data_IF_530538223885
#
_entry.id   IF_530538223885
#
_cell.length_a   1.000
_cell.length_b   1.000
_cell.length_c   1.000
_cell.angle_alpha   90.00
_cell.angle_beta   90.00
_cell.angle_gamma   90.00
#
_symmetry.space_group_name_H-M   'P 1'
#
loop_
_entity.id
_entity.type
_entity.pdbx_description
1 polymer ?
#
# COMPACT_ATOMS: atom_id res chain seq x y z
N UNK A 1 -40.03 26.94 -37.90
CA UNK A 1 -39.32 26.13 -36.40
C UNK A 1 -38.75 24.99 -37.03
N UNK A 2 -37.68 24.57 -36.79
CA UNK A 2 -36.80 22.76 -37.64
C UNK A 2 -37.16 22.10 -36.12
N UNK A 3 -38.00 21.51 -35.85
CA UNK A 3 -38.14 20.40 -34.83
C UNK A 3 -37.16 19.59 -34.46
N UNK A 4 -35.57 19.77 -33.90
CA UNK A 4 -34.49 18.99 -33.88
C UNK A 4 -35.01 17.05 -33.68
N UNK A 5 -34.27 16.57 -34.49
CA UNK A 5 -34.76 14.92 -33.99
C UNK A 5 -33.89 14.63 -32.85
N UNK A 6 -34.88 14.04 -31.67
CA UNK A 6 -33.74 13.28 -30.72
C UNK A 6 -33.46 11.74 -30.85
N UNK A 7 -32.51 11.43 -30.18
CA UNK A 7 -32.12 9.56 -30.64
C UNK A 7 -32.84 8.72 -29.71
N UNK A 8 -32.78 7.93 -30.19
CA UNK A 8 -33.57 6.30 -28.96
C UNK A 8 -32.73 6.63 -27.71
N UNK A 9 -33.62 6.17 -26.93
CA UNK A 9 -33.37 6.44 -25.33
C UNK A 9 -32.57 5.26 -25.30
N UNK A 10 -31.17 5.37 -24.07
CA UNK A 10 -29.99 4.23 -24.12
C UNK A 10 -30.71 2.69 -23.82
N UNK A 11 -31.62 2.43 -23.37
CA UNK A 11 -31.84 0.69 -23.45
C UNK A 11 -32.50 0.71 -24.84
N UNK A 12 -33.16 1.27 -25.44
CA UNK A 12 -33.43 0.61 -26.90
C UNK A 12 -31.86 1.46 -27.70
N UNK A 13 -31.80 2.02 -27.99
CA UNK A 13 -30.10 2.37 -28.17
C UNK A 13 -29.08 1.07 -28.35
N UNK A 14 -28.87 0.66 -27.04
CA UNK A 14 -28.24 -1.03 -26.53
C UNK A 14 -28.55 -2.18 -27.11
N UNK A 15 -29.88 -1.95 -27.42
CA UNK A 15 -30.65 -3.04 -27.95
C UNK A 15 -30.75 -3.35 -29.59
N UNK A 16 -30.12 -2.31 -30.03
CA UNK A 16 -31.02 -1.71 -31.15
C UNK A 16 -31.94 -1.94 -32.04
N UNK A 17 -33.30 -1.63 -31.17
CA UNK A 17 -34.65 -1.52 -31.66
C UNK A 17 -35.20 -0.15 -32.15
N UNK A 18 -36.43 -0.14 -32.40
CA UNK A 18 -36.91 1.09 -32.71
C UNK A 18 -37.85 1.88 -31.15
N UNK A 19 -37.29 3.11 -31.18
CA UNK A 19 -37.50 3.71 -29.40
C UNK A 19 -38.68 4.92 -30.02
N UNK A 20 -39.85 4.99 -29.55
CA UNK A 20 -41.23 5.96 -29.17
C UNK A 20 -40.59 7.19 -28.54
N UNK A 21 -39.60 7.18 -27.80
CA UNK A 21 -39.44 8.39 -26.94
C UNK A 21 -39.66 9.74 -27.60
N UNK A 22 -39.26 9.58 -28.81
CA UNK A 22 -39.57 11.17 -29.44
C UNK A 22 -41.04 11.67 -29.49
N UNK A 23 -42.06 10.17 -29.35
CA UNK A 23 -42.85 10.59 -29.83
C UNK A 23 -44.21 10.96 -28.19
N UNK A 24 -44.00 9.66 -27.88
CA UNK A 24 -44.73 9.68 -26.26
C UNK A 24 -43.91 10.32 -25.43
N UNK A 25 -42.09 10.91 -25.20
CA UNK A 25 -41.70 11.60 -24.09
C UNK A 25 -40.91 9.80 -23.82
N UNK A 26 -40.34 9.92 -22.41
CA UNK A 26 -39.47 8.96 -21.75
C UNK A 26 -40.44 8.60 -20.34
N UNK A 27 -40.78 7.80 -19.73
CA UNK A 27 -40.43 6.47 -20.40
C UNK A 27 -40.90 6.00 -21.72
N UNK A 28 -40.27 5.32 -22.62
CA UNK A 28 -40.96 4.72 -24.02
C UNK A 28 -41.41 3.19 -23.98
N UNK A 29 -42.41 3.55 -24.49
CA UNK A 29 -43.36 2.19 -24.43
C UNK A 29 -43.12 0.73 -24.29
N UNK A 30 -41.60 0.42 -24.88
CA UNK A 30 -41.12 -0.98 -25.06
C UNK A 30 -40.03 -1.16 -23.49
N UNK A 31 -39.65 0.32 -22.97
CA UNK A 31 -39.38 0.31 -21.73
C UNK A 31 -39.93 0.05 -20.68
N UNK A 32 -41.09 0.45 -20.93
CA UNK A 32 -42.61 0.48 -20.00
C UNK A 32 -42.76 -1.26 -20.00
N UNK A 33 -43.20 -1.84 -21.61
CA UNK A 33 -43.10 -3.23 -21.20
C UNK A 33 -41.87 -4.10 -20.49
N UNK A 34 -40.73 -3.73 -20.29
CA UNK A 34 -39.85 -4.32 -19.99
C UNK A 34 -39.64 -3.84 -18.70
N UNK A 35 -40.15 -2.95 -17.56
CA UNK A 35 -40.09 -2.55 -16.21
C UNK A 35 -38.46 -1.80 -15.99
N UNK A 36 -37.91 -1.44 -17.24
CA UNK A 36 -36.87 -0.53 -17.51
C UNK A 36 -37.05 0.94 -17.91
N UNK A 37 -37.83 1.90 -16.50
CA UNK A 37 -38.78 2.53 -16.94
C UNK A 37 -37.59 3.94 -16.27
N UNK A 38 -36.95 3.35 -15.40
CA UNK A 38 -35.90 4.24 -14.59
C UNK A 38 -34.55 4.32 -15.12
N UNK A 39 -34.41 3.96 -16.25
CA UNK A 39 -33.23 3.41 -17.09
C UNK A 39 -33.67 4.34 -18.58
N UNK A 40 -34.64 4.94 -18.69
CA UNK A 40 -35.53 5.02 -19.85
C UNK A 40 -35.02 6.83 -20.10
N UNK A 41 -33.60 7.30 -20.46
CA UNK A 41 -33.18 8.10 -20.27
C UNK A 41 -32.96 8.66 -22.31
N UNK A 42 -32.99 9.89 -22.87
CA UNK A 42 -32.76 9.62 -24.46
C UNK A 42 -30.86 9.43 -23.90
N UNK A 43 -30.61 9.38 -25.18
CA UNK A 43 -29.14 9.21 -25.75
C UNK A 43 -28.80 10.35 -25.58
N UNK A 44 -27.74 10.83 -24.93
CA UNK A 44 -27.08 12.15 -24.80
C UNK A 44 -26.47 12.05 -26.27
N UNK A 45 -26.23 13.38 -26.93
CA UNK A 45 -25.15 13.63 -27.82
C UNK A 45 -24.17 14.16 -27.43
N UNK A 46 -23.10 14.24 -27.43
CA UNK A 46 -21.80 14.45 -26.69
C UNK A 46 -21.79 14.85 -25.24
N UNK A 47 -21.05 15.23 -24.23
CA UNK A 47 -20.92 15.36 -22.88
C UNK A 47 -21.23 16.57 -22.23
N UNK A 48 -21.08 17.64 -23.07
CA UNK A 48 -21.46 19.06 -22.92
C UNK A 48 -22.70 19.22 -22.30
N UNK A 49 -23.88 19.09 -22.80
CA UNK A 49 -25.32 18.91 -22.82
C UNK A 49 -25.49 18.14 -21.20
N UNK A 50 -25.14 17.52 -20.76
CA UNK A 50 -25.07 16.65 -19.35
C UNK A 50 -25.00 17.59 -18.42
N UNK A 51 -24.06 18.46 -18.18
CA UNK A 51 -23.58 19.85 -17.29
C UNK A 51 -25.17 20.29 -16.77
N UNK A 52 -25.55 20.41 -18.35
CA UNK A 52 -26.98 22.03 -17.86
C UNK A 52 -27.98 21.85 -17.29
N UNK A 53 -28.19 20.07 -17.11
CA UNK A 53 -29.44 19.68 -16.11
C UNK A 53 -29.13 19.58 -15.01
N UNK A 54 -27.99 19.36 -14.59
CA UNK A 54 -27.34 19.15 -13.18
C UNK A 54 -27.38 20.94 -12.38
N UNK A 55 -26.94 21.81 -12.90
CA UNK A 55 -26.78 23.06 -12.64
C UNK A 55 -28.63 23.73 -12.24
N UNK A 56 -29.63 22.94 -12.28
CA UNK A 56 -31.38 23.65 -12.00
C UNK A 56 -31.57 22.94 -11.20
N UNK A 57 -31.17 22.19 -9.93
CA UNK A 57 -31.79 21.69 -9.10
C UNK A 57 -30.97 21.43 -7.52
N UNK A 58 -30.05 22.70 -7.17
CA UNK A 58 -29.41 22.82 -5.95
C UNK A 58 -28.73 24.66 -6.25
N UNK A 59 -29.45 25.47 -5.47
CA UNK A 59 -29.25 26.72 -5.16
C UNK A 59 -29.86 26.97 -3.75
N UNK A 60 -29.31 27.11 -2.64
CA UNK A 60 -29.94 28.37 -1.99
C UNK A 60 -29.20 29.59 -1.92
N UNK A 61 -29.42 30.68 -1.62
CA UNK A 61 -28.95 31.89 -1.89
C UNK A 61 -28.23 31.99 0.01
N UNK A 62 -26.91 32.73 0.03
CA UNK A 62 -26.44 33.80 0.51
C UNK A 62 -25.58 34.77 0.42
N UNK A 63 -26.36 36.11 1.10
CA UNK A 63 -26.16 37.31 -0.22
C UNK A 63 -24.48 37.47 0.01
N UNK A 64 -23.78 38.72 -0.35
CA UNK A 64 -22.74 39.02 -1.08
C UNK A 64 -22.91 40.51 -0.84
N UNK A 65 -22.51 41.40 0.22
CA UNK A 65 -22.20 42.78 0.40
C UNK A 65 -20.87 43.14 0.13
N UNK A 66 -20.44 43.97 -0.36
CA UNK A 66 -19.29 44.24 -1.31
C UNK A 66 -18.94 45.65 -0.59
N UNK A 67 -17.49 45.52 -0.22
CA UNK A 67 -16.21 47.10 -0.18
C UNK A 67 -15.24 46.46 0.05
N UNK A 68 -14.07 46.42 -0.99
CA UNK A 68 -13.35 47.23 -1.16
C UNK A 68 -12.36 48.54 -0.68
N UNK A 69 -11.41 48.81 -1.24
CA UNK A 69 -10.30 49.61 -0.92
C UNK A 69 -9.42 49.07 -0.06
N UNK A 70 -7.93 48.93 -0.38
CA UNK A 70 -7.27 50.02 -1.01
C UNK A 70 -6.18 50.31 -0.48
N UNK A 71 -4.36 50.40 -1.19
CA UNK A 71 -3.50 51.04 -0.40
C UNK A 71 -2.47 50.58 -0.56
N UNK A 72 -1.27 50.61 -1.10
CA UNK A 72 0.23 50.44 -0.86
C UNK A 72 1.24 51.15 0.13
N UNK A 73 2.19 50.60 0.84
CA UNK A 73 3.09 50.61 1.36
C UNK A 73 3.86 49.53 2.00
N UNK A 74 5.21 49.50 1.32
CA UNK A 74 6.56 48.45 1.89
C UNK A 74 7.19 49.43 3.33
N UNK A 75 7.45 48.72 3.88
CA UNK A 75 9.20 48.96 4.92
C UNK A 75 9.41 47.56 5.34
N UNK A 76 10.27 47.26 5.43
CA UNK A 76 11.64 46.45 6.32
C UNK A 76 11.60 46.19 7.38
N UNK A 77 12.02 44.97 7.76
CA UNK A 77 12.77 44.68 8.88
C UNK A 77 11.96 44.26 9.95
N UNK A 78 12.26 42.81 10.53
CA UNK A 78 11.41 42.01 11.77
C UNK A 78 11.86 40.62 11.64
N UNK A 79 13.14 40.13 12.46
CA UNK A 79 13.64 38.99 12.10
C UNK A 79 13.01 38.17 13.42
N UNK A 80 12.77 37.35 13.14
CA UNK A 80 12.08 36.59 14.79
C UNK A 80 12.10 35.11 14.41
N UNK A 81 13.35 34.54 14.23
CA UNK A 81 13.30 32.65 14.86
C UNK A 81 12.15 32.41 15.04
N UNK A 82 10.95 32.03 14.58
CA UNK A 82 10.58 31.38 15.59
C UNK A 82 10.27 30.11 15.01
N UNK A 83 11.09 29.02 15.02
CA UNK A 83 11.19 27.64 14.49
C UNK A 83 9.75 26.83 14.78
N UNK A 84 8.81 27.01 14.22
CA UNK A 84 7.61 26.38 14.08
C UNK A 84 8.23 24.67 13.42
N UNK A 85 7.81 23.64 14.46
CA UNK A 85 7.80 22.40 14.31
C UNK A 85 7.24 22.19 13.17
N UNK A 86 7.62 21.33 11.98
CA UNK A 86 6.74 21.20 10.91
C UNK A 86 5.88 19.94 11.46
N UNK A 87 4.63 19.72 11.21
CA UNK A 87 3.78 18.61 11.65
C UNK A 87 4.44 17.04 11.00
N UNK A 88 4.78 16.06 11.63
CA UNK A 88 5.17 15.27 10.90
C UNK A 88 4.09 14.24 10.03
N UNK A 89 4.63 14.14 8.25
CA UNK A 89 4.01 12.48 8.59
C UNK A 89 2.36 12.57 7.87
N UNK A 90 1.86 12.99 6.93
CA UNK A 90 0.60 12.83 6.58
C UNK A 90 0.96 12.66 4.90
N UNK A 91 0.88 12.17 3.80
CA UNK A 91 0.63 12.11 2.42
C UNK A 91 -0.04 11.13 1.81
N UNK A 92 -1.84 11.35 1.72
CA UNK A 92 -2.23 10.37 0.21
C UNK A 92 -1.98 11.46 -0.52
N UNK A 93 -2.05 10.49 -1.74
CA UNK A 93 -2.92 9.71 -2.28
C UNK A 93 -2.89 9.14 -3.43
N UNK A 94 -2.55 7.63 -3.84
CA UNK A 94 -2.74 7.11 -5.20
C UNK A 94 -3.96 6.62 -5.73
N UNK A 95 -4.54 7.64 -5.99
CA UNK A 95 -5.82 8.32 -7.07
C UNK A 95 -7.23 7.60 -6.67
N UNK A 96 -7.92 8.69 -6.54
CA UNK A 96 -9.09 8.78 -6.83
C UNK A 96 -9.88 10.16 -7.03
N UNK A 97 -10.39 10.73 -7.72
CA UNK A 97 -11.58 9.89 -8.81
C UNK A 97 -11.98 9.69 -9.89
N UNK A 98 -11.65 8.76 -10.57
CA UNK A 98 -11.80 8.33 -12.07
C UNK A 98 -9.98 8.58 -12.50
N UNK A 99 -9.06 7.77 -12.59
CA UNK A 99 -7.67 7.54 -12.91
C UNK A 99 -7.81 7.63 -14.32
N UNK A 100 -7.48 7.70 -15.26
CA UNK A 100 -6.33 8.14 -16.33
C UNK A 100 -5.50 7.66 -16.23
N UNK A 101 -4.34 8.56 -16.27
CA UNK A 101 -3.24 8.57 -15.64
C UNK A 101 -2.46 9.84 -14.89
N UNK A 102 -3.68 10.99 -14.90
CA UNK A 102 -4.63 10.51 -14.16
C UNK A 102 -5.67 11.73 -14.90
N UNK A 103 -6.17 11.43 -16.02
CA UNK A 103 -6.67 12.35 -17.41
C UNK A 103 -5.88 13.62 -17.54
N UNK A 104 -4.80 14.27 -16.77
CA UNK A 104 -4.31 15.37 -16.60
C UNK A 104 -2.92 14.96 -16.14
N UNK A 105 -2.71 13.65 -15.69
CA UNK A 105 -0.93 13.89 -16.12
C UNK A 105 -0.15 13.69 -17.12
N UNK A 106 -1.00 14.82 -18.11
CA UNK A 106 -1.66 13.60 -19.73
C UNK A 106 -1.93 15.09 -20.07
N UNK A 107 -1.14 16.12 -20.60
CA UNK A 107 -1.42 17.69 -20.80
C UNK A 107 0.08 18.08 -20.64
N UNK A 108 0.93 17.63 -19.85
CA UNK A 108 2.75 17.48 -20.04
C UNK A 108 3.39 19.03 -19.13
N UNK A 109 3.05 19.82 -18.60
CA UNK A 109 3.45 19.92 -17.47
C UNK A 109 4.75 18.89 -16.68
N UNK A 110 3.79 17.80 -16.53
CA UNK A 110 4.36 16.46 -15.69
C UNK A 110 5.36 17.15 -14.49
N UNK A 111 4.58 17.00 -12.95
CA UNK A 111 5.04 15.38 -12.20
C UNK A 111 4.08 15.11 -11.11
N UNK A 112 4.11 13.73 -10.94
CA UNK A 112 3.00 13.71 -9.51
C UNK A 112 4.48 12.26 -9.28
N UNK A 113 4.84 12.30 -8.35
CA UNK A 113 4.69 11.26 -7.20
C UNK A 113 5.08 11.98 -5.69
N UNK A 114 3.97 11.67 -4.82
CA UNK A 114 4.91 11.47 -3.52
C UNK A 114 3.53 10.09 -2.79
N UNK A 115 3.98 9.40 -2.26
CA UNK A 115 3.24 8.34 -1.22
C UNK A 115 4.25 8.37 -0.21
N UNK A 116 3.11 8.76 1.00
CA UNK A 116 3.53 7.98 2.31
C UNK A 116 2.31 8.16 3.29
N UNK A 117 1.22 7.33 3.12
CA UNK A 117 0.48 6.76 3.72
C UNK A 117 0.85 6.26 5.07
N UNK A 118 0.66 7.11 6.25
CA UNK A 118 0.55 6.64 7.33
C UNK A 118 -0.93 6.47 7.67
N UNK A 119 -2.07 5.91 7.60
CA UNK A 119 -3.23 6.03 8.38
C UNK A 119 -2.92 5.90 9.38
N UNK A 120 -3.39 7.15 10.29
CA UNK A 120 -3.69 7.45 11.65
C UNK A 120 -5.07 6.78 12.02
N UNK A 121 -4.63 5.19 12.59
CA UNK A 121 -5.84 4.39 12.85
C UNK A 121 -6.01 5.00 14.27
N UNK A 122 -6.98 4.76 14.88
CA UNK A 122 -7.14 4.54 16.27
C UNK A 122 -6.41 3.70 16.60
N UNK A 123 -5.39 4.06 17.76
CA UNK A 123 -4.59 3.44 17.89
C UNK A 123 -5.07 2.08 18.90
N UNK A 124 -6.59 2.04 19.51
CA UNK A 124 -7.09 1.10 20.26
C UNK A 124 -7.85 -0.39 19.59
N UNK A 125 -8.02 -0.21 18.21
CA UNK A 125 -8.42 -1.51 17.92
C UNK A 125 -7.65 -2.41 17.36
N UNK A 126 -7.98 -3.52 17.54
CA UNK A 126 -6.93 -5.16 17.02
C UNK A 126 -6.78 -4.52 15.85
N UNK A 127 -5.51 -5.07 15.14
CA UNK A 127 -5.41 -5.09 13.85
C UNK A 127 -6.14 -6.27 12.69
N UNK A 128 -6.71 -7.27 13.85
CA UNK A 128 -7.71 -8.39 12.27
C UNK A 128 -9.17 -7.63 13.03
N UNK A 129 -9.38 -7.12 13.78
CA UNK A 129 -10.77 -6.72 13.73
C UNK A 129 -10.75 -5.51 12.70
N UNK A 130 -9.53 -4.29 13.15
CA UNK A 130 -9.67 -3.69 12.07
C UNK A 130 -9.61 -3.94 10.71
N UNK A 131 -8.90 -4.89 9.91
CA UNK A 131 -8.73 -5.45 8.70
C UNK A 131 -10.14 -6.06 8.59
N UNK A 132 -11.12 -6.94 9.14
CA UNK A 132 -12.22 -7.46 9.06
C UNK A 132 -13.09 -6.75 8.69
N UNK A 133 -13.17 -5.77 9.52
CA UNK A 133 -13.90 -4.13 9.28
C UNK A 133 -14.80 -3.81 7.93
N UNK A 134 -13.74 -4.05 6.67
CA UNK A 134 -13.29 -3.27 5.77
C UNK A 134 -13.52 -4.55 4.41
N UNK A 135 -13.95 -5.69 4.99
CA UNK A 135 -14.18 -6.78 4.33
C UNK A 135 -15.68 -7.47 3.74
N UNK A 136 -15.82 -7.44 2.90
CA UNK A 136 -17.67 -7.95 2.92
C UNK A 136 -18.18 -9.42 3.63
N UNK A 137 -19.07 -9.74 3.56
CA UNK A 137 -19.49 -11.20 4.22
C UNK A 137 -19.11 -11.79 3.20
N UNK A 138 -19.12 -12.40 2.49
CA UNK A 138 -18.19 -13.29 1.53
C UNK A 138 -17.43 -13.53 1.07
N UNK A 139 -16.34 -12.09 1.37
CA UNK A 139 -15.02 -12.63 1.64
C UNK A 139 -14.55 -13.21 3.07
N UNK A 140 -15.32 -12.81 4.09
CA UNK A 140 -15.54 -13.11 5.63
C UNK A 140 -15.51 -14.67 6.00
N UNK A 141 -16.63 -15.24 5.06
CA UNK A 141 -16.88 -16.43 5.42
C UNK A 141 -15.34 -17.29 4.15
N UNK A 142 -14.87 -16.71 3.32
CA UNK A 142 -13.62 -17.38 2.66
C UNK A 142 -12.45 -17.56 3.56
N UNK A 143 -12.44 -15.83 4.42
CA UNK A 143 -11.29 -15.91 5.16
C UNK A 143 -11.30 -17.15 6.27
N UNK A 144 -12.55 -17.23 6.98
CA UNK A 144 -12.76 -18.21 7.70
C UNK A 144 -12.67 -19.45 7.59
N UNK A 145 -12.51 -20.07 6.47
CA UNK A 145 -12.43 -21.16 5.52
C UNK A 145 -11.15 -21.18 4.86
N UNK A 146 -10.29 -20.02 4.80
CA UNK A 146 -9.12 -20.12 5.11
C UNK A 146 -8.05 -20.11 6.27
N UNK A 147 -8.78 -20.15 7.55
CA UNK A 147 -8.06 -19.86 8.80
C UNK A 147 -7.52 -18.43 9.12
N UNK A 148 -7.74 -17.72 8.75
CA UNK A 148 -7.38 -16.39 9.16
C UNK A 148 -7.35 -16.26 10.22
N UNK A 149 -7.98 -16.41 10.76
CA UNK A 149 -8.35 -16.26 12.47
C UNK A 149 -7.86 -17.18 13.73
N UNK A 150 -6.96 -18.18 12.80
CA UNK A 150 -6.64 -19.14 13.42
C UNK A 150 -4.90 -18.56 13.88
N UNK A 151 -4.51 -17.57 14.67
CA UNK A 151 -3.17 -16.96 15.23
C UNK A 151 -2.83 -18.12 16.07
N UNK A 152 -1.55 -18.35 16.33
CA UNK A 152 -0.70 -19.33 17.21
C UNK A 152 -1.07 -18.48 18.72
N UNK A 153 -0.99 -19.49 19.23
CA UNK A 153 -1.09 -18.89 20.89
C UNK A 153 0.52 -18.07 21.15
N UNK A 154 0.07 -17.30 22.26
CA UNK A 154 0.98 -15.91 22.34
C UNK A 154 2.85 -15.91 22.26
N UNK A 155 2.41 -17.45 23.23
CA UNK A 155 4.44 -17.85 23.54
C UNK A 155 4.55 -18.35 22.25
N UNK A 156 4.34 -19.35 21.51
CA UNK A 156 4.57 -19.54 19.62
C UNK A 156 4.74 -18.64 19.36
N UNK A 157 4.03 -17.39 18.94
CA UNK A 157 4.02 -16.10 18.61
C UNK A 157 5.44 -15.59 19.11
N UNK A 158 5.76 -15.15 20.45
CA UNK A 158 6.89 -14.89 20.98
C UNK A 158 8.26 -15.57 20.57
N UNK A 159 8.04 -17.27 20.71
CA UNK A 159 9.43 -17.55 19.30
C UNK A 159 9.40 -17.42 18.46
N UNK A 160 8.39 -17.55 17.54
CA UNK A 160 8.44 -17.16 16.44
C UNK A 160 8.88 -15.25 15.95
N UNK A 161 8.12 -14.46 16.87
CA UNK A 161 9.18 -12.92 16.77
C UNK A 161 10.82 -13.16 17.17
N UNK A 162 11.44 -13.91 17.65
CA UNK A 162 12.60 -13.83 18.65
C UNK A 162 13.49 -14.63 17.44
N UNK A 163 13.03 -15.91 16.69
CA UNK A 163 14.01 -16.57 15.44
C UNK A 163 13.57 -15.47 14.73
N UNK A 164 12.67 -14.78 14.31
CA UNK A 164 13.16 -13.22 13.22
C UNK A 164 14.15 -12.35 13.25
N UNK A 165 14.23 -12.11 14.59
CA UNK A 165 15.05 -11.13 14.68
C UNK A 165 16.29 -11.97 15.36
N UNK A 166 16.48 -12.53 15.44
CA UNK A 166 17.38 -13.66 15.27
C UNK A 166 18.50 -14.57 13.95
N UNK A 167 17.63 -14.96 13.08
CA UNK A 167 18.02 -15.46 11.56
C UNK A 167 17.58 -14.08 10.57
N UNK A 168 16.51 -13.68 10.50
CA UNK A 168 15.78 -12.97 9.47
C UNK A 168 15.90 -11.62 9.19
N UNK A 169 15.86 -10.92 10.20
CA UNK A 169 15.98 -9.58 10.47
C UNK A 169 17.64 -9.03 9.67
N UNK A 170 18.56 -9.54 9.56
CA UNK A 170 20.02 -9.64 9.43
C UNK A 170 19.99 -9.30 7.81
N UNK A 171 18.71 -10.38 7.27
CA UNK A 171 18.79 -9.81 5.64
C UNK A 171 17.44 -9.50 5.41
N UNK A 172 16.96 -9.00 6.43
CA UNK A 172 15.42 -7.91 5.62
C UNK A 172 14.91 -6.97 7.24
N UNK A 173 16.04 -6.02 6.90
CA UNK A 173 15.85 -5.08 8.26
C UNK A 173 15.30 -4.35 8.18
N UNK A 174 13.77 -4.72 7.65
CA UNK A 174 12.56 -3.73 7.38
C UNK A 174 11.43 -3.22 8.24
N UNK A 175 12.06 -3.53 9.38
CA UNK A 175 11.23 -3.64 10.51
C UNK A 175 11.84 -2.17 11.88
N UNK A 176 11.02 -0.79 12.08
CA UNK A 176 11.29 -0.44 12.99
C UNK A 176 11.40 -1.71 14.53
N UNK A 177 12.20 -1.82 15.12
CA UNK A 177 12.28 -2.13 16.02
C UNK A 177 11.39 -2.30 17.14
N UNK A 178 12.06 -1.53 18.01
CA UNK A 178 10.88 -0.02 19.13
C UNK A 178 9.54 -0.61 18.97
N UNK A 179 9.49 0.26 17.73
CA UNK A 179 7.89 0.55 17.03
C UNK A 179 7.36 -0.95 17.14
N UNK A 180 7.56 -1.74 16.24
CA UNK A 180 7.20 -3.13 15.68
C UNK A 180 6.68 -4.10 17.17
N UNK A 181 7.69 -3.64 18.42
CA UNK A 181 7.75 -4.81 19.43
C UNK A 181 6.43 -4.03 20.29
N UNK A 182 6.49 -3.00 19.86
CA UNK A 182 5.64 -2.39 20.71
C UNK A 182 4.06 -2.50 20.29
N UNK A 183 3.96 -2.03 19.01
CA UNK A 183 2.67 -2.83 18.00
C UNK A 183 2.34 -4.31 18.63
N UNK A 184 3.43 -4.89 18.54
CA UNK A 184 2.98 -6.44 18.67
C UNK A 184 2.44 -7.11 19.81
N UNK A 185 3.09 -6.07 21.13
CA UNK A 185 2.61 -6.25 22.33
C UNK A 185 1.11 -5.85 22.70
N UNK A 186 1.17 -4.55 21.79
CA UNK A 186 -0.29 -4.48 21.83
C UNK A 186 -1.33 -5.00 21.14
N UNK A 187 -1.02 -6.40 20.16
CA UNK A 187 -1.86 -6.64 19.47
C UNK A 187 -2.45 -5.51 18.01
N UNK A 188 -2.09 -4.77 17.85
CA UNK A 188 -2.03 -3.38 16.81
C UNK A 188 -1.76 -3.64 15.34
N UNK A 189 -0.19 -4.27 15.65
CA UNK A 189 0.42 -5.24 14.17
C UNK A 189 -0.21 -5.75 13.14
N UNK A 190 -0.35 -5.49 11.95
CA UNK A 190 -1.12 -5.92 10.71
C UNK A 190 -0.74 -7.50 10.64
N UNK A 191 -2.06 -8.18 10.54
CA UNK A 191 -2.23 -10.16 10.98
C UNK A 191 -1.16 -10.41 9.70
N UNK A 192 -1.23 -9.30 8.40
CA UNK A 192 -0.91 -9.49 7.10
C UNK A 192 0.75 -9.72 7.49
N UNK A 193 1.37 -8.75 8.05
CA UNK A 193 2.75 -8.55 8.00
C UNK A 193 3.11 -9.99 9.12
N UNK A 194 2.49 -10.06 10.20
CA UNK A 194 3.05 -11.21 11.31
C UNK A 194 2.49 -12.80 10.11
N UNK A 195 1.38 -13.05 9.56
CA UNK A 195 2.08 -14.34 8.62
C UNK A 195 3.02 -13.91 8.13
N UNK A 196 2.76 -12.67 7.16
CA UNK A 196 4.58 -13.05 6.72
C UNK A 196 5.92 -13.06 7.19
N UNK A 197 5.64 -12.55 8.22
CA UNK A 197 6.87 -12.81 9.27
C UNK A 197 7.24 -14.76 9.75
N UNK A 198 6.05 -14.65 10.30
CA UNK A 198 5.73 -16.10 10.89
C UNK A 198 6.24 -17.61 9.78
N UNK A 199 5.70 -16.76 8.36
CA UNK A 199 6.09 -17.81 6.88
C UNK A 199 7.83 -17.86 6.73
N UNK A 200 8.58 -16.78 7.06
CA UNK A 200 9.91 -16.27 7.10
C UNK A 200 10.82 -16.92 7.87
N UNK A 201 10.29 -17.35 8.79
CA UNK A 201 10.76 -17.36 10.08
C UNK A 201 10.57 -19.01 9.96
N UNK A 202 9.37 -20.01 9.59
CA UNK A 202 9.76 -21.34 10.12
C UNK A 202 10.66 -22.15 9.55
N UNK A 203 11.74 -22.11 8.60
CA UNK A 203 12.80 -22.57 7.85
C UNK A 203 14.13 -22.80 9.34
N UNK A 204 13.72 -21.87 10.37
CA UNK A 204 14.54 -21.60 11.40
C UNK A 204 13.98 -22.48 12.85
N UNK A 205 12.77 -22.77 12.76
CA UNK A 205 11.89 -23.27 13.45
C UNK A 205 12.10 -24.39 14.22
N UNK A 206 12.33 -24.65 15.30
CA UNK A 206 12.77 -26.28 15.68
C UNK A 206 11.40 -26.86 15.76
N UNK A 207 12.26 -28.70 15.96
CA UNK A 207 10.96 -29.79 15.64
C UNK A 207 10.09 -29.92 16.45
N UNK A 208 10.02 -28.98 17.32
CA UNK A 208 9.48 -29.30 18.61
C UNK A 208 7.99 -27.80 18.36
N UNK A 209 9.01 -26.24 18.07
CA UNK A 209 7.80 -25.27 18.16
C UNK A 209 6.78 -25.65 16.31
N UNK A 210 7.14 -26.73 15.38
CA UNK A 210 6.02 -26.87 14.66
C UNK A 210 5.24 -28.03 15.04
N UNK A 211 5.49 -28.67 16.07
CA UNK A 211 4.72 -30.03 16.44
C UNK A 211 3.70 -29.32 17.48
N UNK A 212 4.32 -28.19 18.14
CA UNK A 212 3.31 -27.01 19.14
C UNK A 212 2.53 -26.44 18.20
N UNK A 213 2.46 -25.60 16.85
CA UNK A 213 2.00 -25.29 15.95
C UNK A 213 0.71 -26.12 15.73
N UNK A 214 0.67 -27.08 15.78
CA UNK A 214 -0.02 -28.11 14.87
C UNK A 214 0.04 -29.00 13.83
N UNK A 215 1.46 -29.31 13.38
CA UNK A 215 2.25 -29.49 12.02
C UNK A 215 3.06 -30.38 12.18
N UNK A 216 3.29 -31.10 10.91
CA UNK A 216 3.93 -32.40 11.04
C UNK A 216 5.23 -32.15 9.94
N UNK A 217 5.11 -30.91 9.45
CA UNK A 217 6.05 -30.06 8.78
C UNK A 217 6.43 -29.12 8.91
N UNK A 218 7.62 -28.27 8.48
CA UNK A 218 7.80 -26.95 8.51
C UNK A 218 7.39 -26.51 7.13
N UNK A 219 7.61 -27.07 6.39
CA UNK A 219 7.09 -26.72 4.54
C UNK A 219 5.83 -26.78 4.75
N UNK A 220 4.58 -27.65 5.50
CA UNK A 220 3.59 -27.13 5.51
C UNK A 220 3.15 -26.14 6.59
N UNK A 221 3.91 -26.04 7.61
CA UNK A 221 3.26 -24.94 8.28
C UNK A 221 3.96 -23.50 7.60
N UNK A 222 4.58 -23.75 6.93
CA UNK A 222 5.67 -22.09 6.41
C UNK A 222 4.64 -22.03 5.29
N UNK A 223 4.20 -23.47 4.78
CA UNK A 223 2.91 -23.05 3.38
C UNK A 223 1.65 -22.74 3.49
N UNK A 224 1.02 -22.78 5.03
CA UNK A 224 -0.21 -22.06 5.69
C UNK A 224 -0.37 -20.87 5.76
N UNK A 225 0.89 -20.38 6.70
CA UNK A 225 1.11 -19.10 6.94
C UNK A 225 1.84 -18.20 5.93
N UNK A 226 2.20 -18.74 4.66
CA UNK A 226 2.47 -17.93 3.68
C UNK A 226 0.79 -17.94 2.76
N UNK A 227 -0.20 -19.04 2.87
CA UNK A 227 -1.34 -18.68 2.11
C UNK A 227 -2.16 -17.48 2.76
N UNK A 228 -1.93 -17.44 3.86
CA UNK A 228 -3.53 -16.45 4.83
C UNK A 228 -2.21 -14.99 4.65
N UNK A 229 -1.02 -14.94 4.35
CA UNK A 229 -0.51 -13.68 4.09
C UNK A 229 -0.83 -13.45 2.57
N UNK A 230 -0.67 -14.79 1.70
CA UNK A 230 -1.76 -14.00 0.36
C UNK A 230 -3.08 -13.69 0.34
N UNK A 231 -3.57 -14.55 0.68
CA UNK A 231 -5.15 -14.14 1.35
C UNK A 231 -5.46 -12.59 1.74
N UNK A 232 -4.81 -12.64 2.60
CA UNK A 232 -5.06 -10.97 2.99
C UNK A 232 -4.58 -9.67 2.35
N UNK A 233 -3.32 -9.90 2.01
CA UNK A 233 -2.63 -9.36 0.42
C UNK A 233 -3.81 -9.68 -0.90
N UNK A 234 -4.63 -10.58 -1.11
CA UNK A 234 -5.54 -10.37 -2.68
C UNK A 234 -6.55 -9.94 -1.92
N UNK A 235 -6.93 -9.89 -0.79
CA UNK A 235 -7.78 -8.95 -0.20
C UNK A 235 -8.04 -7.66 -0.35
N UNK A 236 -6.98 -7.64 -0.36
CA UNK A 236 -6.63 -5.42 0.19
C UNK A 236 -6.95 -5.50 1.61
N UNK A 237 -6.72 -6.43 2.52
CA UNK A 237 -7.37 -6.11 3.80
C UNK A 237 -6.35 -4.95 4.52
N UNK A 238 -5.02 -4.99 4.45
CA UNK A 238 -4.20 -4.13 4.54
C UNK A 238 -3.95 -2.70 4.07
N UNK A 239 -4.32 -2.13 4.92
CA UNK A 239 -4.22 -0.58 4.29
C UNK A 239 -3.05 0.55 4.24
N UNK A 240 -2.20 0.16 5.47
CA UNK A 240 -1.31 0.09 5.99
C UNK A 240 0.49 0.57 4.47
N UNK A 241 0.70 0.92 3.80
CA UNK A 241 1.71 1.25 2.98
C UNK A 241 3.03 0.37 3.46
N UNK A 242 3.39 0.80 4.33
CA UNK A 242 4.22 0.59 5.38
C UNK A 242 4.18 -1.12 5.64
N UNK A 243 3.53 -1.77 6.40
CA UNK A 243 2.95 -2.70 6.38
C UNK A 243 3.01 -3.61 5.67
N UNK A 244 2.14 -3.12 4.15
CA UNK A 244 2.22 -4.29 2.89
C UNK A 244 3.34 -4.24 2.32
N UNK A 245 3.87 -3.30 2.23
CA UNK A 245 5.41 -3.33 1.86
C UNK A 245 6.28 -4.06 2.37
N UNK A 246 6.38 -3.86 3.90
CA UNK A 246 7.32 -4.74 4.68
C UNK A 246 6.75 -6.62 4.30
N UNK A 247 5.64 -6.73 4.68
CA UNK A 247 4.86 -8.20 4.37
C UNK A 247 5.78 -8.24 2.90
N UNK A 248 5.47 -7.94 2.04
CA UNK A 248 5.47 -8.20 0.39
C UNK A 248 7.28 -8.48 0.15
N UNK A 249 7.85 -7.64 0.77
CA UNK A 249 9.62 -8.25 1.13
C UNK A 249 9.79 -9.41 1.56
N UNK A 250 9.00 -10.02 2.74
CA UNK A 250 9.28 -11.12 3.13
C UNK A 250 8.53 -11.80 2.88
N UNK A 251 7.50 -11.91 1.69
CA UNK A 251 6.81 -12.73 1.33
C UNK A 251 7.89 -13.14 -0.39
N UNK A 252 8.96 -12.31 -0.76
CA UNK A 252 10.16 -12.33 -1.54
C UNK A 252 11.37 -13.48 -0.77
N UNK A 253 10.85 -13.97 0.25
CA UNK A 253 12.14 -15.00 0.78
C UNK A 253 11.71 -16.47 0.45
N UNK A 254 10.73 -16.24 -0.12
CA UNK A 254 10.77 -18.15 -0.79
C UNK A 254 10.89 -18.32 -2.11
N UNK A 255 11.46 -19.33 -2.39
CA UNK A 255 11.66 -19.73 -3.79
C UNK A 255 10.65 -21.16 -4.74
N UNK A 256 9.93 -20.06 -5.54
CA UNK A 256 9.60 -21.54 -6.25
C UNK A 256 8.46 -22.90 -5.33
N UNK A 257 8.69 -23.27 -4.44
CA UNK A 257 7.64 -24.47 -4.24
C UNK A 257 6.64 -23.93 -3.13
N UNK A 258 6.17 -22.57 -3.39
CA UNK A 258 4.38 -22.15 -2.44
C UNK A 258 3.46 -22.25 -3.18
N UNK A 259 3.72 -21.35 -4.78
CA UNK A 259 2.49 -20.84 -5.18
C UNK A 259 3.72 -20.90 -6.68
N UNK A 260 2.62 -21.70 -7.81
CA UNK A 260 3.30 -22.03 -9.15
C UNK A 260 2.53 -20.39 -10.09
N UNK A 261 1.65 -19.77 -9.66
CA UNK A 261 1.09 -18.54 -10.17
C UNK A 261 1.34 -17.60 -9.57
N UNK A 262 1.95 -17.08 -8.25
CA UNK A 262 2.52 -16.03 -7.56
C UNK A 262 4.15 -16.69 -6.95
N UNK A 263 4.93 -16.81 -7.56
CA UNK A 263 6.33 -17.14 -7.10
C UNK A 263 7.25 -15.93 -6.62
N UNK A 264 8.36 -16.17 -6.41
CA UNK A 264 9.10 -14.88 -5.93
C UNK A 264 9.15 -13.81 -6.97
N UNK A 265 8.96 -13.84 -7.99
CA UNK A 265 9.32 -12.85 -8.99
C UNK A 265 7.53 -11.60 -9.11
N UNK A 266 6.66 -12.15 -9.26
CA UNK A 266 5.45 -11.79 -8.80
C UNK A 266 5.88 -11.05 -7.11
N UNK A 267 6.34 -11.52 -5.86
CA UNK A 267 6.31 -10.44 -5.13
C UNK A 267 7.82 -9.61 -4.81
N UNK A 268 8.53 -10.29 -6.09
CA UNK A 268 9.90 -9.03 -6.40
C UNK A 268 9.07 -7.97 -6.90
N UNK A 269 8.64 -8.04 -8.19
CA UNK A 269 7.63 -6.95 -8.50
C UNK A 269 7.02 -6.27 -8.32
N UNK A 270 5.73 -6.95 -7.36
CA UNK A 270 4.66 -5.84 -6.24
C UNK A 270 5.94 -4.95 -4.82
N UNK A 271 7.14 -5.50 -4.37
CA UNK A 271 7.69 -4.93 -3.75
C UNK A 271 8.49 -3.64 -4.32
N UNK A 272 8.59 -4.21 -5.58
CA UNK A 272 9.74 -2.52 -6.78
C UNK A 272 8.67 -1.66 -6.36
N UNK A 273 7.32 -2.08 -6.77
CA UNK A 273 6.25 -1.29 -7.21
C UNK A 273 5.91 -0.32 -5.77
N UNK A 274 5.50 -0.83 -4.66
CA UNK A 274 5.50 -0.85 -3.33
C UNK A 274 6.13 0.36 -2.79
N UNK A 275 7.85 0.05 -3.43
CA UNK A 275 9.08 0.79 -2.87
C UNK A 275 8.68 1.93 -3.43
N UNK A 276 8.57 1.90 -5.32
CA UNK A 276 8.57 3.35 -6.13
C UNK A 276 7.32 3.67 -6.01
N UNK A 277 6.26 3.47 -5.72
CA UNK A 277 5.15 4.41 -5.32
C UNK A 277 5.73 5.08 -4.37
N UNK A 278 5.76 4.73 -2.86
CA UNK A 278 5.97 4.97 -1.77
C UNK A 278 7.22 5.96 -2.20
N UNK A 279 8.06 6.13 -3.04
CA UNK A 279 8.94 7.14 -3.20
C UNK A 279 10.58 6.87 -3.04
N UNK A 280 10.78 5.30 -2.44
CA UNK A 280 11.88 5.00 -1.99
C UNK A 280 13.12 4.89 -2.51
N UNK A 281 13.16 5.26 -4.03
CA UNK A 281 14.09 5.47 -5.08
C UNK A 281 14.73 6.74 -5.08
N UNK A 282 14.07 7.82 -4.25
CA UNK A 282 14.92 9.16 -4.52
C UNK A 282 14.79 9.94 -3.48
N UNK A 283 16.25 10.15 -3.09
CA UNK A 283 16.68 10.97 -2.30
C UNK A 283 15.74 12.24 -1.22
N UNK A 284 14.89 12.93 -2.47
CA UNK A 284 14.33 13.98 -1.85
C UNK A 284 12.97 13.45 -0.73
N UNK A 285 12.95 12.36 -0.49
CA UNK A 285 11.47 11.36 0.70
C UNK A 285 12.28 11.63 2.03
N UNK A 286 13.83 11.73 1.65
CA UNK A 286 14.59 12.16 3.38
C UNK A 286 13.93 13.34 3.93
N UNK A 287 13.78 14.20 3.06
CA UNK A 287 13.36 15.42 3.61
C UNK A 287 12.04 15.90 4.05
N UNK A 288 11.08 15.21 3.84
CA UNK A 288 9.65 15.10 4.52
C UNK A 288 9.51 14.37 5.44
N UNK A 289 10.46 13.22 5.28
CA UNK A 289 10.66 12.21 6.51
C UNK A 289 11.47 12.46 7.83
N UNK A 290 10.61 11.82 9.04
CA UNK A 290 11.77 11.89 10.20
C UNK A 290 12.91 11.06 10.08
N UNK A 291 13.89 11.51 10.84
CA UNK A 291 15.13 10.13 10.83
C UNK A 291 15.24 8.80 11.10
N UNK A 292 14.48 8.50 11.76
CA UNK A 292 13.98 7.06 11.85
C UNK A 292 12.98 6.35 10.85
N UNK A 293 12.51 7.26 10.13
CA UNK A 293 11.59 6.76 8.83
C UNK A 293 12.53 7.03 7.86
N UNK A 294 13.46 7.74 7.48
CA UNK A 294 14.60 8.12 6.48
C UNK A 294 15.17 7.05 6.68
N UNK A 295 15.94 6.47 7.74
CA UNK A 295 16.62 5.37 7.98
C UNK A 295 15.99 4.03 7.42
N UNK A 296 14.99 3.59 7.90
CA UNK A 296 14.22 2.57 7.71
C UNK A 296 13.44 2.79 6.22
N UNK A 297 13.08 3.74 5.47
CA UNK A 297 12.94 3.24 4.08
C UNK A 297 14.31 3.10 3.57
N UNK A 298 15.70 3.72 4.01
CA UNK A 298 16.61 3.18 3.03
C UNK A 298 17.29 1.85 3.25
N UNK A 299 17.01 1.37 4.75
CA UNK A 299 16.90 -0.06 5.11
C UNK A 299 16.24 -0.90 3.99
N UNK A 300 14.60 -0.82 3.85
CA UNK A 300 13.91 -1.08 2.79
C UNK A 300 14.36 -1.41 1.30
N UNK A 301 14.70 0.02 0.98
CA UNK A 301 14.99 0.23 -0.65
C UNK A 301 15.96 -0.55 -0.81
N UNK A 302 17.07 -0.77 -0.02
CA UNK A 302 18.03 -1.56 -0.47
C UNK A 302 18.20 -3.34 -0.25
N UNK A 303 17.18 -3.39 0.86
CA UNK A 303 16.85 -4.82 0.77
C UNK A 303 16.06 -5.06 -0.66
N UNK A 304 14.89 -4.20 -1.33
CA UNK A 304 14.20 -4.50 -2.37
C UNK A 304 15.39 -4.71 -3.38
N UNK A 305 16.62 -3.96 -3.30
CA UNK A 305 17.89 -3.71 -5.06
C UNK A 305 18.51 -5.40 -3.74
N UNK A 306 18.70 -5.52 -3.06
CA UNK A 306 19.60 -6.99 -2.57
C UNK A 306 18.57 -8.24 -3.30
N UNK A 307 17.13 -8.18 -3.32
CA UNK A 307 16.42 -9.34 -3.85
C UNK A 307 16.67 -9.13 -5.25
N UNK A 308 16.77 -8.07 -6.01
CA UNK A 308 16.97 -8.04 -7.69
C UNK A 308 18.07 -8.29 -7.76
N UNK A 309 19.07 -7.79 -7.31
CA UNK A 309 20.80 -8.45 -7.68
C UNK A 309 21.07 -9.44 -7.19
N UNK A 310 20.35 -10.32 -6.11
CA UNK A 310 20.50 -11.95 -5.79
C UNK A 310 19.67 -12.87 -6.53
N UNK A 311 18.57 -12.34 -7.13
CA UNK A 311 18.03 -13.21 -8.31
C UNK A 311 18.85 -13.43 -9.59
N UNK A 312 19.26 -12.52 -9.81
CA UNK A 312 20.12 -12.50 -11.33
C UNK A 312 21.61 -13.48 -11.04
N UNK A 313 22.40 -13.03 -9.31
CA UNK A 313 23.32 -14.08 -9.19
C UNK A 313 22.88 -15.20 -9.15
N UNK A 314 21.72 -15.56 -8.69
CA UNK A 314 21.51 -17.09 -8.41
C UNK A 314 20.80 -17.43 -9.96
N UNK A 315 20.80 -17.08 -10.72
CA UNK A 315 20.20 -17.75 -12.28
C UNK A 315 18.79 -17.67 -12.32
N UNK A 316 18.12 -17.22 -11.24
CA UNK A 316 16.48 -17.23 -11.41
C UNK A 316 15.92 -15.91 -12.51
N UNK A 317 16.88 -14.79 -12.76
CA UNK A 317 16.11 -14.52 -13.69
C UNK A 317 17.58 -13.91 -14.33
N UNK A 318 17.29 -13.50 -16.20
CA UNK A 318 18.43 -12.87 -16.63
C UNK A 318 18.88 -11.61 -16.27
N UNK A 319 18.46 -10.57 -15.91
CA UNK A 319 18.38 -9.92 -15.73
C UNK A 319 17.77 -8.97 -14.68
N UNK A 320 18.48 -7.90 -13.98
CA UNK A 320 17.89 -7.14 -12.74
C UNK A 320 16.76 -6.21 -13.24
N UNK A 321 15.70 -5.70 -12.73
CA UNK A 321 14.52 -5.07 -12.99
C UNK A 321 15.21 -3.70 -12.90
N UNK A 322 15.16 -3.47 -11.42
CA UNK A 322 15.95 -1.70 -11.13
C UNK A 322 17.32 -1.24 -11.93
N UNK A 323 17.33 -0.64 -12.45
CA UNK A 323 18.10 0.03 -13.21
C UNK A 323 19.06 1.26 -12.04
N UNK A 324 20.34 1.17 -11.84
CA UNK A 324 21.34 1.84 -11.29
C UNK A 324 20.73 3.41 -11.49
N UNK A 325 20.91 4.11 -12.47
CA UNK A 325 20.35 5.19 -13.21
C UNK A 325 19.30 5.69 -12.62
N UNK A 326 18.43 4.96 -12.16
CA UNK A 326 16.89 5.51 -11.87
C UNK A 326 16.87 5.76 -10.34
N UNK A 327 18.13 5.65 -9.63
CA UNK A 327 17.96 5.44 -7.93
C UNK A 327 18.95 6.47 -7.66
N UNK A 328 18.42 7.68 -6.55
CA UNK A 328 19.21 8.35 -6.22
C UNK A 328 19.14 8.30 -4.80
N UNK A 329 18.51 7.32 -4.27
CA UNK A 329 18.70 6.99 -2.65
C UNK A 329 20.09 6.49 -2.09
N UNK A 330 20.74 7.57 -1.28
CA UNK A 330 22.10 7.25 -0.93
C UNK A 330 22.86 6.00 0.02
N UNK A 331 23.32 5.48 -0.80
CA UNK A 331 24.19 3.76 -0.05
C UNK A 331 23.62 3.80 1.33
N UNK A 332 23.65 2.42 1.99
CA UNK A 332 23.07 2.52 3.42
C UNK A 332 23.90 2.47 4.38
N UNK A 333 24.11 3.36 5.45
CA UNK A 333 25.18 2.89 5.99
C UNK A 333 24.70 2.64 7.58
N UNK A 334 25.85 2.33 8.55
CA UNK A 334 25.87 1.37 10.15
C UNK A 334 25.05 2.57 11.11
N UNK A 335 24.94 3.85 10.23
CA UNK A 335 24.05 4.44 11.17
C UNK A 335 22.69 4.34 10.99
N UNK A 336 22.12 3.88 9.52
CA UNK A 336 20.99 3.47 9.26
C UNK A 336 19.95 2.49 10.47
N UNK A 337 21.37 1.93 10.88
CA UNK A 337 20.39 0.55 12.07
C UNK A 337 20.02 1.23 13.66
N UNK A 338 20.63 2.59 13.35
CA UNK A 338 20.40 2.85 14.77
C UNK A 338 18.90 3.63 15.58
N UNK A 339 18.51 2.77 16.54
CA UNK A 339 17.45 2.77 17.16
C UNK A 339 16.92 4.26 17.92
N UNK A 340 15.99 4.78 18.22
CA UNK A 340 15.75 5.88 18.85
C UNK A 340 16.29 5.53 19.89
N UNK A 341 16.85 6.62 21.03
CA UNK A 341 17.61 6.39 22.27
C UNK A 341 16.42 6.48 23.25
N UNK A 342 15.38 5.42 24.34
CA UNK A 342 14.40 5.51 24.97
C UNK A 342 14.04 4.11 24.90
N UNK A 343 14.35 3.25 24.17
CA UNK A 343 13.27 2.03 24.07
C UNK A 343 14.35 1.43 23.77
N UNK A 344 15.34 0.98 24.71
CA UNK A 344 16.05 -0.04 24.85
C UNK A 344 15.36 -1.15 25.54
N UNK A 345 14.89 -2.23 24.85
CA UNK A 345 14.04 -2.89 25.53
C UNK A 345 14.61 -4.37 25.36
N UNK A 346 14.51 -5.28 26.32
CA UNK A 346 15.16 -6.40 26.96
C UNK A 346 15.24 -7.84 26.47
N UNK A 347 14.09 -7.29 26.33
CA UNK A 347 12.82 -8.78 25.22
C UNK A 347 14.19 -8.82 23.60
N UNK A 348 14.18 -7.61 23.46
CA UNK A 348 14.67 -8.09 21.85
C UNK A 348 16.03 -8.06 21.79
N UNK A 349 16.99 -8.86 21.09
CA UNK A 349 18.19 -8.99 21.19
C UNK A 349 18.85 -7.58 20.30
N UNK A 350 20.32 -7.30 20.90
CA UNK A 350 20.80 -6.27 20.34
C UNK A 350 21.29 -6.38 18.63
N UNK A 351 21.39 -5.71 17.67
CA UNK A 351 21.94 -5.69 16.72
C UNK A 351 23.90 -5.33 16.68
N UNK A 352 24.76 -6.46 16.21
CA UNK A 352 26.00 -6.24 16.67
C UNK A 352 26.07 -5.74 15.52
N UNK A 353 27.83 -4.95 15.90
CA UNK A 353 28.56 -4.59 15.05
C UNK A 353 28.93 -5.16 13.51
N UNK A 354 28.78 -6.36 13.66
CA UNK A 354 29.50 -7.10 12.22
C UNK A 354 27.70 -7.86 11.77
N UNK A 355 26.80 -7.46 12.05
CA UNK A 355 25.62 -7.93 12.08
C UNK A 355 25.15 -6.53 10.80
N UNK A 356 25.14 -5.14 11.43
CA UNK A 356 25.39 -3.89 10.69
C UNK A 356 26.22 -4.24 9.55
N UNK A 357 27.42 -4.17 9.77
CA UNK A 357 28.40 -4.25 8.43
C UNK A 357 28.22 -4.99 7.25
N UNK A 358 28.21 -6.25 8.43
CA UNK A 358 27.86 -7.26 6.58
C UNK A 358 26.48 -6.73 5.71
N UNK A 359 25.39 -6.21 6.22
CA UNK A 359 24.35 -5.78 5.58
C UNK A 359 24.74 -4.78 4.92
N UNK A 360 25.61 -3.50 5.15
CA UNK A 360 26.05 -2.82 4.42
C UNK A 360 26.91 -3.37 3.37
N UNK A 361 28.30 -4.31 3.34
CA UNK A 361 28.68 -4.86 2.35
C UNK A 361 27.58 -5.67 1.90
N UNK A 362 26.73 -5.98 1.98
CA UNK A 362 26.36 -6.90 0.72
C UNK A 362 25.76 -5.75 0.17
N UNK A 363 24.97 -4.24 0.63
CA UNK A 363 24.82 -3.58 -0.26
C UNK A 363 25.79 -3.02 -1.59
N UNK A 364 27.40 -2.95 -0.66
CA UNK A 364 28.48 -2.32 -1.25
C UNK A 364 28.81 -3.47 -2.88
N UNK A 365 28.54 -4.47 -2.41
CA UNK A 365 28.67 -5.89 -3.69
C UNK A 365 27.74 -5.78 -4.79
N UNK A 366 26.36 -5.32 -4.07
CA UNK A 366 24.78 -4.86 -5.25
C UNK A 366 25.33 -4.33 -6.34
N UNK A 367 25.99 -3.14 -6.21
CA UNK A 367 26.59 -2.24 -7.01
C UNK A 367 27.67 -2.33 -7.80
N UNK A 368 28.28 -3.79 -7.76
CA UNK A 368 29.27 -4.26 -8.70
C UNK A 368 28.96 -5.15 -9.48
N UNK A 369 27.69 -5.23 -10.06
CA UNK A 369 27.02 -6.03 -10.29
C UNK A 369 25.52 -6.28 -10.99
#
# INVERSE_FOLDING_TARGET
>A
MTRRKVGACVPCHTRKVACDAQQRGTPCSRCEKKGLTGLCMPAARSASDAKRLHQQKVAPELDLETSEQGGQTGTDIGVNDGAFEKPVAIMKEHYKDYNPYVLLGEAFGKPRRLGLVSPEYPNDMLALEREMSLVDSADKEYMQQKRIYNMPAKHISDELVSLFYEHVYIHFPILDRPHFQSSYHQSTCSTFLLYSLYAATIPYASAQLIQDLGFVTAQAAQGEFFCRAKVLHGLGCELSELALLQGTILLCSFTHFLDQTKDFRFWKCNAIRLAVQMGLRSREICNVLTQSMTRLYRRMWWTVIQLDVSSVISGLEPVRFIRDEETDTPIIATEDFDEAAGVVRSDIPAITSDQKQFFVLKCQLAQLG
#
